data_IF_430012232489
#
_entry.id   IF_430012232489
#
_cell.length_a   1.000
_cell.length_b   1.000
_cell.length_c   1.000
_cell.angle_alpha   90.00
_cell.angle_beta   90.00
_cell.angle_gamma   90.00
#
_symmetry.space_group_name_H-M   'P 1'
#
loop_
_entity.id
_entity.type
_entity.pdbx_description
1 polymer ?
#
# COMPACT_ATOMS: atom_id res chain seq x y z
N UNK A 1 -37.28 -55.29 -7.31
CA UNK A 1 -37.33 -54.26 -8.48
C UNK A 1 -36.23 -53.95 -9.57
N UNK A 2 -35.91 -54.39 -11.04
CA UNK A 2 -34.94 -54.52 -11.47
C UNK A 2 -35.24 -52.69 -12.15
N UNK A 3 -33.56 -52.57 -12.12
CA UNK A 3 -33.80 -50.65 -12.68
C UNK A 3 -32.73 -50.86 -14.09
N UNK A 4 -32.44 -49.64 -14.63
CA UNK A 4 -31.80 -49.87 -15.51
C UNK A 4 -30.24 -48.67 -15.12
N UNK A 5 -29.14 -49.42 -15.06
CA UNK A 5 -27.64 -48.23 -14.38
C UNK A 5 -27.02 -48.09 -15.68
N UNK A 6 -26.52 -47.14 -16.16
CA UNK A 6 -25.83 -46.54 -16.64
C UNK A 6 -24.03 -46.19 -16.26
N UNK A 7 -23.12 -47.21 -16.14
CA UNK A 7 -21.70 -47.22 -15.53
C UNK A 7 -20.84 -46.32 -16.78
N UNK A 8 -20.14 -45.87 -15.95
CA UNK A 8 -18.96 -44.82 -16.87
C UNK A 8 -18.10 -45.58 -16.30
N UNK A 9 -16.46 -45.27 -17.16
CA UNK A 9 -14.89 -44.66 -16.44
C UNK A 9 -14.68 -43.25 -16.41
N UNK A 10 -14.85 -42.78 -15.24
CA UNK A 10 -15.18 -41.14 -15.46
C UNK A 10 -13.86 -40.48 -14.00
N UNK A 11 -13.29 -39.80 -14.56
CA UNK A 11 -12.34 -38.97 -13.47
C UNK A 11 -12.85 -37.64 -13.58
N UNK A 12 -13.13 -37.45 -11.88
CA UNK A 12 -13.69 -35.92 -11.52
C UNK A 12 -13.23 -35.88 -10.24
N UNK A 13 -13.05 -34.77 -9.35
CA UNK A 13 -12.90 -34.70 -8.08
C UNK A 13 -14.06 -34.63 -7.64
N UNK A 14 -14.07 -35.04 -6.15
CA UNK A 14 -15.65 -35.58 -5.51
C UNK A 14 -16.02 -33.71 -4.98
N UNK A 15 -15.38 -32.86 -5.13
CA UNK A 15 -15.89 -31.30 -5.35
C UNK A 15 -16.47 -30.61 -6.35
N UNK A 16 -16.52 -31.43 -7.10
CA UNK A 16 -16.73 -30.82 -8.75
C UNK A 16 -18.18 -31.15 -8.63
N UNK A 17 -19.13 -30.44 -9.84
CA UNK A 17 -19.86 -30.80 -10.30
C UNK A 17 -20.08 -31.23 -11.96
N UNK A 18 -19.19 -31.73 -12.43
CA UNK A 18 -18.14 -32.28 -13.66
C UNK A 18 -19.43 -33.59 -13.86
N UNK A 19 -20.53 -33.76 -14.85
CA UNK A 19 -20.78 -34.90 -15.31
C UNK A 19 -19.84 -35.49 -16.42
N UNK A 20 -20.52 -36.70 -16.38
CA UNK A 20 -19.95 -37.63 -17.75
C UNK A 20 -20.51 -37.34 -18.99
N UNK A 21 -19.89 -37.25 -20.35
CA UNK A 21 -20.38 -36.38 -21.57
C UNK A 21 -20.25 -37.68 -22.55
N UNK A 22 -21.10 -38.13 -23.21
CA UNK A 22 -20.96 -39.08 -24.18
C UNK A 22 -22.07 -40.09 -23.46
N UNK A 23 -22.06 -41.36 -24.38
CA UNK A 23 -22.58 -42.40 -24.06
C UNK A 23 -22.25 -43.01 -22.86
N UNK A 24 -22.85 -44.07 -21.54
CA UNK A 24 -22.22 -44.67 -21.16
C UNK A 24 -21.14 -45.97 -21.14
N UNK A 25 -20.39 -46.23 -20.34
CA UNK A 25 -19.21 -47.39 -20.77
C UNK A 25 -20.27 -48.75 -20.88
N UNK A 26 -20.95 -48.99 -20.00
CA UNK A 26 -21.70 -49.97 -20.11
C UNK A 26 -23.31 -49.36 -19.57
N UNK A 27 -24.19 -50.72 -19.79
CA UNK A 27 -25.78 -50.24 -19.64
C UNK A 27 -25.72 -51.35 -18.64
N UNK A 28 -26.45 -51.93 -17.59
CA UNK A 28 -27.35 -52.78 -16.74
C UNK A 28 -28.52 -52.46 -16.22
N UNK A 29 -29.22 -53.95 -16.53
CA UNK A 29 -30.01 -54.06 -15.40
C UNK A 29 -29.82 -54.51 -13.88
N UNK A 30 -29.74 -53.78 -13.25
CA UNK A 30 -29.83 -53.76 -11.45
C UNK A 30 -30.54 -54.09 -10.60
N UNK A 31 -30.17 -54.67 -9.87
CA UNK A 31 -31.45 -55.52 -8.54
C UNK A 31 -30.41 -54.33 -7.33
N UNK A 32 -31.37 -53.51 -6.63
CA UNK A 32 -30.90 -53.22 -4.98
C UNK A 32 -30.96 -53.73 -4.13
N UNK A 33 -29.89 -53.85 -3.39
CA UNK A 33 -29.62 -55.08 -2.18
C UNK A 33 -30.34 -54.49 -0.85
N UNK A 34 -31.32 -55.50 -0.52
CA UNK A 34 -32.32 -55.28 0.53
C UNK A 34 -31.14 -54.55 1.67
N UNK A 35 -31.82 -53.48 2.36
CA UNK A 35 -31.08 -52.86 3.54
C UNK A 35 -30.62 -51.47 2.73
N UNK A 36 -30.40 -51.00 1.63
CA UNK A 36 -29.75 -50.06 1.10
C UNK A 36 -30.35 -49.15 1.02
N UNK A 37 -30.00 -47.84 1.50
CA UNK A 37 -30.95 -46.12 0.90
C UNK A 37 -30.43 -45.60 -0.59
N UNK A 38 -31.37 -44.79 -0.59
CA UNK A 38 -30.99 -44.26 -2.40
C UNK A 38 -29.40 -43.41 -2.32
N UNK A 39 -29.08 -42.87 -1.05
CA UNK A 39 -28.03 -41.95 -0.78
C UNK A 39 -26.73 -42.99 -0.95
N UNK A 40 -26.71 -44.27 -0.40
CA UNK A 40 -25.66 -45.13 -0.74
C UNK A 40 -26.10 -46.68 -0.66
N UNK A 41 -26.62 -46.69 -2.23
CA UNK A 41 -27.11 -47.91 -2.65
C UNK A 41 -25.83 -48.92 -2.79
N UNK A 42 -26.61 -50.41 -2.41
CA UNK A 42 -25.62 -51.44 -3.12
C UNK A 42 -26.46 -51.89 -4.43
N UNK A 43 -25.95 -51.89 -5.26
CA UNK A 43 -26.27 -52.37 -6.23
C UNK A 43 -26.02 -53.93 -6.99
N UNK A 44 -26.86 -54.93 -7.13
CA UNK A 44 -26.51 -56.38 -7.57
C UNK A 44 -26.30 -56.18 -8.90
N UNK A 45 -25.24 -56.92 -9.81
CA UNK A 45 -25.71 -56.84 -10.98
C UNK A 45 -25.31 -58.77 -10.99
N UNK A 46 -26.07 -58.90 -12.42
CA UNK A 46 -25.44 -60.31 -12.72
C UNK A 46 -24.94 -60.10 -14.23
N UNK A 47 -23.43 -60.41 -14.34
CA UNK A 47 -23.10 -60.45 -15.67
C UNK A 47 -22.62 -61.83 -16.47
N UNK A 48 -23.07 -61.72 -17.43
CA UNK A 48 -22.81 -62.93 -18.27
C UNK A 48 -21.32 -63.30 -19.14
N UNK A 49 -20.83 -64.79 -18.56
CA UNK A 49 -19.93 -65.49 -18.53
C UNK A 49 -18.63 -64.71 -17.66
N UNK A 50 -17.49 -64.30 -18.15
CA UNK A 50 -16.63 -63.82 -16.88
C UNK A 50 -16.44 -62.37 -17.00
N UNK A 51 -17.41 -61.52 -16.99
CA UNK A 51 -17.65 -60.03 -17.34
C UNK A 51 -17.05 -59.65 -15.67
N UNK A 52 -16.05 -58.93 -15.94
CA UNK A 52 -15.36 -57.68 -15.04
C UNK A 52 -15.82 -56.75 -14.81
N UNK A 53 -16.79 -55.65 -13.93
CA UNK A 53 -17.15 -54.14 -14.18
C UNK A 53 -15.99 -53.33 -13.43
N UNK A 54 -15.35 -53.68 -12.90
CA UNK A 54 -14.49 -53.09 -11.88
C UNK A 54 -13.59 -52.15 -12.36
N UNK A 55 -13.48 -51.91 -13.78
CA UNK A 55 -13.14 -50.76 -14.34
C UNK A 55 -14.63 -49.22 -14.27
N UNK A 56 -15.26 -49.75 -13.94
CA UNK A 56 -16.45 -48.59 -13.94
C UNK A 56 -16.36 -48.06 -12.13
N UNK A 57 -15.93 -46.67 -12.15
CA UNK A 57 -16.28 -46.13 -11.05
C UNK A 57 -17.04 -44.55 -10.71
N UNK A 58 -17.79 -44.66 -11.77
CA UNK A 58 -19.02 -43.86 -12.04
C UNK A 58 -20.75 -44.18 -12.28
N UNK A 59 -21.49 -43.88 -11.52
CA UNK A 59 -22.70 -44.63 -12.20
C UNK A 59 -23.92 -43.04 -12.46
N UNK A 60 -24.57 -43.54 -13.42
CA UNK A 60 -26.39 -42.82 -13.36
C UNK A 60 -27.39 -44.25 -13.16
N UNK A 61 -28.32 -43.33 -11.79
CA UNK A 61 -29.45 -44.43 -12.06
C UNK A 61 -30.47 -43.40 -12.92
N UNK A 62 -31.03 -43.73 -13.65
CA UNK A 62 -32.12 -43.24 -14.20
C UNK A 62 -33.80 -42.95 -13.29
N UNK A 63 -33.93 -44.45 -12.42
CA UNK A 63 -35.07 -44.17 -11.64
C UNK A 63 -34.61 -43.10 -10.43
N UNK A 64 -33.57 -43.30 -9.77
CA UNK A 64 -33.34 -42.40 -9.17
C UNK A 64 -33.00 -40.97 -9.16
N UNK A 65 -33.18 -40.72 -10.59
CA UNK A 65 -32.27 -39.58 -11.46
C UNK A 65 -31.18 -38.59 -10.64
N UNK A 66 -30.18 -39.69 -10.05
CA UNK A 66 -28.92 -39.77 -9.73
C UNK A 66 -27.76 -39.82 -9.75
N UNK A 67 -26.08 -39.30 -9.92
CA UNK A 67 -25.41 -39.65 -10.06
C UNK A 67 -24.63 -40.40 -8.59
N UNK A 68 -23.72 -41.64 -8.89
CA UNK A 68 -23.32 -41.95 -7.82
C UNK A 68 -21.45 -42.32 -8.18
N UNK A 69 -20.69 -42.37 -7.45
CA UNK A 69 -18.87 -42.56 -7.33
C UNK A 69 -19.14 -44.20 -6.77
N UNK A 70 -18.57 -44.92 -7.77
CA UNK A 70 -18.92 -46.31 -7.02
C UNK A 70 -17.28 -46.52 -6.70
N UNK A 71 -17.30 -47.11 -5.17
CA UNK A 71 -16.15 -47.06 -4.01
C UNK A 71 -15.28 -48.44 -4.63
N UNK A 72 -16.22 -49.45 -4.61
CA UNK A 72 -16.10 -50.96 -4.52
C UNK A 72 -16.68 -51.69 -4.85
N UNK A 73 -16.36 -52.82 -5.64
CA UNK A 73 -16.88 -53.75 -6.12
C UNK A 73 -16.93 -55.30 -5.65
N UNK A 74 -17.38 -55.98 -4.97
CA UNK A 74 -17.49 -57.06 -4.09
C UNK A 74 -17.95 -58.01 -5.21
N UNK A 75 -17.54 -59.32 -4.77
CA UNK A 75 -18.00 -60.30 -5.67
C UNK A 75 -19.17 -61.78 -4.93
N UNK A 76 -19.71 -62.01 -5.01
CA UNK A 76 -20.29 -63.12 -4.18
C UNK A 76 -21.61 -63.61 -4.71
N UNK A 77 -22.06 -64.93 -4.36
CA UNK A 77 -22.80 -65.52 -5.04
C UNK A 77 -22.98 -65.63 -6.29
N UNK A 78 -21.79 -65.83 -7.08
CA UNK A 78 -22.04 -65.75 -8.32
C UNK A 78 -22.65 -64.00 -9.25
N UNK A 79 -22.57 -63.25 -8.37
CA UNK A 79 -22.67 -61.56 -8.57
C UNK A 79 -21.69 -60.62 -8.29
N UNK A 80 -21.97 -59.59 -8.97
CA UNK A 80 -21.60 -58.43 -8.51
C UNK A 80 -22.33 -57.56 -7.67
N UNK A 81 -21.64 -56.75 -6.59
CA UNK A 81 -21.98 -55.89 -5.78
C UNK A 81 -21.08 -54.46 -6.06
N UNK A 82 -21.95 -53.39 -6.53
CA UNK A 82 -21.81 -52.03 -6.41
C UNK A 82 -21.43 -51.30 -4.95
N UNK A 83 -20.67 -50.75 -4.14
CA UNK A 83 -21.04 -50.27 -3.07
C UNK A 83 -21.33 -48.57 -4.00
N UNK A 84 -21.79 -47.80 -3.89
CA UNK A 84 -21.88 -46.35 -4.29
C UNK A 84 -22.33 -45.38 -2.97
N UNK A 85 -21.77 -44.39 -3.67
CA UNK A 85 -22.36 -42.75 -2.80
C UNK A 85 -22.62 -42.15 -3.72
N UNK A 86 -23.79 -41.19 -3.22
CA UNK A 86 -24.55 -40.46 -3.93
C UNK A 86 -23.69 -39.09 -4.16
N UNK A 87 -23.29 -38.76 -5.59
CA UNK A 87 -22.81 -37.44 -6.14
C UNK A 87 -23.85 -36.28 -5.88
N UNK A 88 -23.90 -35.26 -4.99
CA UNK A 88 -24.93 -34.44 -4.95
C UNK A 88 -24.60 -33.20 -6.06
N UNK A 89 -23.28 -32.84 -5.85
CA UNK A 89 -22.98 -32.12 -6.89
C UNK A 89 -22.92 -32.29 -8.53
N UNK A 90 -23.07 -33.27 -9.09
CA UNK A 90 -23.39 -33.59 -10.22
C UNK A 90 -24.95 -33.94 -10.22
N UNK A 91 -25.40 -34.37 -9.45
CA UNK A 91 -27.04 -34.75 -9.41
C UNK A 91 -27.87 -33.40 -9.24
N UNK A 92 -26.91 -32.68 -8.33
CA UNK A 92 -28.08 -31.12 -8.48
C UNK A 92 -27.07 -29.95 -9.28
N UNK A 93 -26.59 -29.98 -9.89
CA UNK A 93 -25.97 -29.10 -11.00
C UNK A 93 -26.35 -28.05 -11.43
N UNK A 94 -27.76 -28.34 -11.90
CA UNK A 94 -28.78 -27.44 -12.67
C UNK A 94 -28.98 -26.35 -11.70
N UNK A 95 -29.72 -26.89 -10.35
CA UNK A 95 -30.33 -26.55 -9.27
C UNK A 95 -28.76 -25.32 -8.92
N UNK A 96 -27.93 -25.79 -8.66
CA UNK A 96 -26.96 -25.43 -7.45
C UNK A 96 -26.59 -23.49 -8.84
N UNK A 97 -26.56 -24.33 -10.04
CA UNK A 97 -26.16 -23.44 -11.23
C UNK A 97 -27.03 -22.16 -11.15
N UNK A 98 -28.15 -21.97 -10.99
CA UNK A 98 -29.22 -21.71 -10.96
C UNK A 98 -29.60 -20.58 -9.66
N UNK A 99 -28.81 -20.93 -8.30
CA UNK A 99 -28.78 -20.86 -7.03
C UNK A 99 -27.91 -19.09 -7.15
N UNK A 100 -28.80 -17.96 -6.60
CA UNK A 100 -28.12 -16.62 -6.11
C UNK A 100 -27.51 -16.91 -4.84
N UNK A 101 -26.15 -17.22 -4.78
CA UNK A 101 -25.36 -17.35 -3.44
C UNK A 101 -24.47 -16.18 -3.17
N UNK A 102 -23.99 -15.78 -2.02
CA UNK A 102 -23.37 -14.90 -1.64
C UNK A 102 -21.49 -15.73 -1.91
N UNK A 103 -20.95 -14.95 -2.93
CA UNK A 103 -19.39 -15.82 -3.39
C UNK A 103 -18.57 -15.19 -2.41
N UNK A 104 -17.77 -15.74 -1.49
CA UNK A 104 -16.86 -15.47 -1.07
C UNK A 104 -15.52 -15.03 -1.72
N UNK A 105 -15.72 -16.16 -2.54
CA UNK A 105 -14.65 -16.34 -3.82
C UNK A 105 -14.81 -16.77 -5.06
N UNK A 106 -13.89 -16.65 -6.01
CA UNK A 106 -14.31 -16.93 -7.57
C UNK A 106 -12.46 -17.10 -8.49
N UNK A 107 -12.81 -17.94 -9.06
CA UNK A 107 -11.25 -18.17 -10.07
C UNK A 107 -11.92 -17.08 -11.30
N UNK A 108 -13.06 -17.49 -11.43
CA UNK A 108 -13.50 -16.49 -13.05
C UNK A 108 -13.94 -15.28 -12.18
N UNK A 109 -14.35 -14.72 -11.49
CA UNK A 109 -14.55 -13.56 -11.19
C UNK A 109 -13.68 -12.43 -10.46
N UNK A 110 -13.45 -11.11 -10.39
CA UNK A 110 -13.05 -10.51 -9.82
C UNK A 110 -13.56 -9.39 -8.89
N UNK A 111 -13.51 -8.64 -7.74
CA UNK A 111 -14.01 -7.29 -7.28
C UNK A 111 -12.80 -6.52 -6.76
N UNK A 112 -11.94 -5.97 -7.34
CA UNK A 112 -10.88 -5.08 -6.79
C UNK A 112 -11.13 -4.18 -5.64
N UNK A 113 -12.66 -4.08 -5.42
CA UNK A 113 -12.69 -3.49 -3.82
C UNK A 113 -13.05 -4.57 -2.72
N UNK A 114 -13.14 -5.88 -3.27
CA UNK A 114 -12.82 -6.79 -2.07
C UNK A 114 -11.79 -7.31 -1.59
N UNK A 115 -10.72 -7.27 -0.24
CA UNK A 115 -9.74 -7.95 -0.32
C UNK A 115 -10.10 -9.27 0.84
N UNK A 116 -9.65 -10.07 0.40
CA UNK A 116 -9.76 -11.25 1.58
C UNK A 116 -8.56 -11.51 2.18
N UNK A 117 -8.54 -11.56 3.39
CA UNK A 117 -6.84 -11.49 4.30
C UNK A 117 -6.21 -12.71 4.69
N UNK A 118 -7.48 -14.19 4.90
CA UNK A 118 -7.76 -15.19 4.88
C UNK A 118 -7.17 -15.99 3.89
N UNK A 119 -7.35 -15.39 2.65
CA UNK A 119 -7.24 -16.50 1.63
C UNK A 119 -5.32 -17.16 1.56
N UNK A 120 -5.36 -18.12 1.58
CA UNK A 120 -4.24 -19.21 1.38
C UNK A 120 -3.81 -18.81 -0.25
N UNK A 121 -3.04 -17.57 -0.45
CA UNK A 121 -2.22 -17.94 -1.98
C UNK A 121 -0.70 -18.47 -1.72
N UNK A 122 -0.30 -19.26 -2.73
CA UNK A 122 0.67 -19.52 -2.72
C UNK A 122 1.75 -18.30 -3.68
N UNK A 123 2.69 -17.75 -3.16
CA UNK A 123 3.21 -17.27 -3.68
C UNK A 123 4.85 -18.00 -4.75
N UNK A 124 4.98 -17.30 -5.81
CA UNK A 124 6.30 -17.72 -6.52
C UNK A 124 7.15 -16.37 -6.22
N UNK A 125 7.50 -16.05 -7.02
CA UNK A 125 8.50 -14.70 -7.23
C UNK A 125 7.92 -13.66 -6.62
N UNK A 126 8.82 -12.79 -6.02
CA UNK A 126 8.89 -11.52 -5.38
C UNK A 126 9.94 -10.61 -6.12
N UNK A 127 9.05 -9.44 -6.67
CA UNK A 127 9.62 -8.40 -7.15
C UNK A 127 9.48 -6.94 -6.54
N UNK A 128 10.44 -6.15 -6.24
CA UNK A 128 10.28 -4.94 -5.84
C UNK A 128 10.60 -3.54 -6.97
N UNK A 129 9.36 -3.12 -7.31
CA UNK A 129 9.62 -1.86 -7.77
C UNK A 129 9.26 -0.52 -7.04
N UNK A 130 9.83 0.48 -7.46
CA UNK A 130 9.51 1.86 -7.05
C UNK A 130 9.59 2.94 -8.27
N UNK A 131 8.51 4.08 -8.17
CA UNK A 131 8.12 5.18 -8.54
C UNK A 131 8.93 6.58 -7.91
N UNK A 132 9.58 7.06 -9.05
CA UNK A 132 9.96 8.50 -7.59
C UNK A 132 9.34 9.93 -8.73
N UNK A 133 8.76 10.77 -7.45
CA UNK A 133 8.46 12.26 -8.17
C UNK A 133 9.21 13.20 -6.96
N UNK A 134 10.07 14.28 -8.02
CA UNK A 134 10.32 14.92 -7.22
C UNK A 134 9.62 16.22 -7.23
N UNK A 135 9.50 17.30 -6.41
CA UNK A 135 9.02 18.34 -6.07
C UNK A 135 9.33 19.07 -7.20
N UNK A 136 8.57 20.33 -7.59
CA UNK A 136 9.26 20.75 -8.67
C UNK A 136 9.16 22.22 -8.30
N UNK A 137 10.60 22.52 -7.17
CA UNK A 137 11.40 23.41 -6.47
C UNK A 137 12.45 23.30 -6.69
N UNK A 138 13.44 24.32 -6.37
CA UNK A 138 14.90 24.08 -6.16
C UNK A 138 14.93 23.00 -4.68
N UNK A 139 14.84 22.25 -4.68
CA UNK A 139 14.76 21.22 -3.49
C UNK A 139 16.61 21.16 -3.49
N UNK A 140 17.18 21.08 -2.02
CA UNK A 140 18.64 20.85 -1.87
C UNK A 140 18.78 19.51 -2.52
N UNK A 141 18.47 18.73 -2.81
CA UNK A 141 18.62 17.61 -2.90
C UNK A 141 18.96 17.25 -4.73
N UNK A 142 17.97 18.40 -5.47
CA UNK A 142 17.52 18.20 -6.55
C UNK A 142 18.45 19.46 -7.87
N UNK A 143 19.26 20.41 -6.70
CA UNK A 143 20.00 21.30 -7.16
C UNK A 143 21.16 21.86 -6.16
N UNK A 144 22.21 20.56 -5.65
CA UNK A 144 22.82 20.81 -4.61
C UNK A 144 23.74 22.36 -5.12
N UNK A 145 23.95 22.38 -6.21
CA UNK A 145 24.67 24.05 -6.57
C UNK A 145 23.92 25.08 -6.74
N UNK A 146 22.68 25.15 -6.03
CA UNK A 146 22.19 26.33 -5.79
C UNK A 146 21.87 26.88 -4.91
N UNK A 147 23.27 26.40 -3.53
CA UNK A 147 23.33 27.06 -2.49
C UNK A 147 21.98 26.31 -1.70
N UNK A 148 22.32 26.43 0.04
CA UNK A 148 22.00 25.63 0.88
C UNK A 148 20.73 26.03 1.64
N UNK A 149 19.63 25.95 0.86
CA UNK A 149 18.53 26.06 1.27
C UNK A 149 18.32 27.84 2.16
N UNK A 150 17.25 28.07 2.73
CA UNK A 150 17.25 29.08 3.30
C UNK A 150 16.27 29.12 4.45
N UNK A 151 17.06 30.48 4.97
CA UNK A 151 15.89 30.78 6.61
C UNK A 151 15.05 31.63 6.35
N UNK A 152 13.94 31.47 7.26
CA UNK A 152 13.39 31.98 7.69
C UNK A 152 13.12 32.99 8.97
N UNK A 153 13.66 34.16 8.76
CA UNK A 153 13.95 34.96 10.13
C UNK A 153 12.96 36.00 10.69
N UNK A 154 12.40 35.28 12.33
CA UNK A 154 11.50 36.52 12.40
C UNK A 154 12.33 37.38 13.23
N UNK A 155 12.10 39.13 12.95
CA UNK A 155 12.55 40.17 13.63
C UNK A 155 11.33 40.86 14.38
N UNK A 156 11.55 41.43 15.33
CA UNK A 156 10.90 42.65 16.19
C UNK A 156 11.20 43.80 15.61
N UNK A 157 10.31 44.78 14.71
CA UNK A 157 10.69 46.07 14.35
C UNK A 157 11.37 46.01 13.26
N UNK A 158 11.77 44.73 12.63
CA UNK A 158 12.07 44.62 10.78
C UNK A 158 12.04 45.61 9.87
N UNK A 159 10.64 45.97 9.76
CA UNK A 159 10.95 47.50 9.38
C UNK A 159 10.51 48.68 9.44
N UNK A 160 10.70 49.63 8.50
CA UNK A 160 10.65 51.12 8.49
C UNK A 160 9.90 52.10 9.63
N UNK A 161 9.09 51.90 9.86
CA UNK A 161 7.65 52.04 10.29
C UNK A 161 7.58 52.31 11.77
N UNK A 162 8.04 51.38 12.53
CA UNK A 162 7.51 51.35 13.96
C UNK A 162 6.86 50.62 14.34
N UNK A 163 6.33 49.94 13.35
CA UNK A 163 5.20 49.36 13.71
C UNK A 163 5.32 48.14 14.50
N UNK A 164 4.81 48.20 15.62
CA UNK A 164 5.15 46.83 17.04
C UNK A 164 4.42 45.66 15.89
N UNK A 165 5.47 44.76 15.59
CA UNK A 165 5.14 43.50 15.08
C UNK A 165 6.49 43.00 14.92
N UNK A 166 6.54 41.60 14.17
CA UNK A 166 7.63 40.79 13.65
C UNK A 166 7.37 40.76 11.97
N UNK A 167 8.52 41.12 11.59
CA UNK A 167 8.73 41.27 10.23
C UNK A 167 9.34 39.42 9.53
N UNK A 168 9.21 38.95 9.16
CA UNK A 168 10.26 37.91 8.48
C UNK A 168 10.72 38.27 7.25
N UNK A 169 12.20 37.66 7.34
CA UNK A 169 12.83 38.01 6.31
C UNK A 169 13.39 36.62 5.48
N UNK A 170 13.44 36.30 4.03
CA UNK A 170 14.08 35.42 3.85
C UNK A 170 15.55 35.28 3.46
N UNK A 171 16.04 34.92 4.31
CA UNK A 171 17.52 34.80 3.87
C UNK A 171 18.75 33.81 3.83
N UNK A 172 19.41 33.43 3.15
CA UNK A 172 20.59 32.54 2.26
C UNK A 172 21.18 32.65 4.08
N UNK A 173 22.30 31.29 4.23
CA UNK A 173 22.97 31.16 4.99
C UNK A 173 23.95 32.24 5.26
N UNK A 174 24.77 32.77 4.29
CA UNK A 174 25.66 33.52 4.02
C UNK A 174 25.04 34.66 4.97
N UNK A 175 23.93 35.48 4.46
CA UNK A 175 23.41 36.25 5.08
C UNK A 175 23.35 36.54 6.66
N UNK A 176 22.69 35.52 7.04
CA UNK A 176 22.35 35.40 8.66
C UNK A 176 24.10 34.92 9.16
N UNK A 177 24.98 35.06 8.68
CA UNK A 177 25.98 35.25 9.18
C UNK A 177 26.73 36.22 9.24
N UNK A 178 26.41 37.12 8.23
CA UNK A 178 26.36 38.45 8.53
C UNK A 178 26.19 39.25 9.34
N UNK A 179 24.53 38.88 9.44
CA UNK A 179 23.85 39.35 10.43
C UNK A 179 23.73 39.40 11.87
N UNK A 180 24.53 37.63 12.02
CA UNK A 180 24.49 37.54 13.34
C UNK A 180 26.11 38.18 13.58
N UNK A 181 27.50 38.64 12.64
CA UNK A 181 28.72 39.07 12.66
C UNK A 181 28.13 40.22 13.41
N UNK A 182 27.15 41.16 12.47
CA UNK A 182 27.01 42.72 12.49
C UNK A 182 26.02 42.54 14.17
N UNK A 183 25.54 41.36 14.91
CA UNK A 183 24.78 41.80 16.25
C UNK A 183 25.74 41.65 17.80
N UNK A 184 27.05 40.49 16.63
CA UNK A 184 27.71 40.45 17.83
C UNK A 184 28.81 41.64 18.35
N UNK A 185 29.31 42.79 17.23
CA UNK A 185 30.28 43.61 16.88
C UNK A 185 29.61 44.50 17.69
N UNK A 186 28.10 44.96 17.49
CA UNK A 186 27.27 45.66 17.96
C UNK A 186 27.43 45.60 19.67
N UNK A 187 27.36 44.45 20.01
CA UNK A 187 27.10 43.75 21.44
C UNK A 187 28.59 44.76 22.07
N UNK A 188 29.48 43.89 21.22
CA UNK A 188 30.84 44.66 21.81
C UNK A 188 31.41 45.72 21.95
N UNK A 189 30.76 46.74 21.02
CA UNK A 189 30.99 48.01 21.42
C UNK A 189 30.00 49.04 22.50
N UNK A 190 29.10 48.24 22.53
CA UNK A 190 28.83 48.33 23.31
C UNK A 190 29.38 47.93 24.84
N UNK A 191 29.90 47.14 25.12
CA UNK A 191 30.49 46.75 26.29
C UNK A 191 31.97 47.81 26.31
N UNK A 192 32.05 48.43 25.43
CA UNK A 192 33.35 49.36 25.57
C UNK A 192 32.71 50.57 26.56
N UNK A 193 31.49 50.98 26.15
CA UNK A 193 31.02 52.44 26.69
C UNK A 193 30.68 52.28 28.23
N UNK A 194 32.26 52.79 29.25
CA UNK A 194 32.14 52.49 30.10
C UNK A 194 31.17 53.32 31.72
N UNK A 195 29.77 53.69 30.65
CA UNK A 195 28.98 54.81 31.36
C UNK A 195 28.26 54.30 31.45
N UNK A 196 27.26 53.07 31.36
CA UNK A 196 26.30 52.36 31.74
C UNK A 196 26.49 51.13 32.70
N UNK A 197 26.42 51.58 33.60
CA UNK A 197 26.25 50.94 35.12
C UNK A 197 24.87 49.88 35.15
N UNK A 198 24.87 49.28 34.84
CA UNK A 198 24.05 47.93 35.07
C UNK A 198 23.87 46.97 34.27
N UNK A 199 24.07 45.65 34.49
CA UNK A 199 23.89 44.12 33.86
C UNK A 199 21.71 43.93 33.54
N UNK A 200 21.16 44.87 33.86
CA UNK A 200 19.90 44.98 33.50
C UNK A 200 19.93 46.21 32.31
N UNK A 201 20.50 47.30 31.70
CA UNK A 201 20.56 47.56 30.92
C UNK A 201 21.21 47.27 29.87
N UNK A 202 22.47 46.30 29.79
CA UNK A 202 23.22 45.66 28.97
C UNK A 202 22.10 44.42 28.17
N UNK A 203 21.33 43.71 29.23
CA UNK A 203 20.23 42.59 29.13
C UNK A 203 19.21 43.44 27.81
N UNK A 204 18.42 44.44 28.33
CA UNK A 204 17.51 45.34 27.47
C UNK A 204 18.42 45.41 26.09
N UNK A 205 19.69 45.85 26.03
CA UNK A 205 20.41 46.09 24.66
C UNK A 205 20.87 44.97 23.96
N UNK A 206 20.59 43.80 24.69
CA UNK A 206 21.12 42.87 23.89
C UNK A 206 20.55 42.66 22.09
N UNK A 207 20.94 42.82 21.21
CA UNK A 207 20.63 42.37 19.98
C UNK A 207 19.60 41.64 19.64
N UNK A 208 20.02 40.04 20.41
CA UNK A 208 19.82 39.08 20.05
C UNK A 208 18.15 38.80 20.28
N UNK A 209 17.96 39.30 21.34
CA UNK A 209 16.33 39.56 21.70
C UNK A 209 15.40 39.73 20.44
N UNK A 210 15.54 40.74 19.71
CA UNK A 210 15.09 41.56 18.50
C UNK A 210 14.89 40.15 17.76
N UNK A 211 15.54 39.05 17.57
CA UNK A 211 15.34 37.96 16.96
C UNK A 211 14.41 36.77 17.58
N UNK A 212 12.85 36.64 17.09
CA UNK A 212 11.92 35.79 17.72
C UNK A 212 12.31 34.07 17.01
N UNK A 213 12.40 34.15 15.83
CA UNK A 213 12.38 33.07 15.61
C UNK A 213 13.19 32.92 13.95
N UNK A 214 13.97 31.74 13.92
CA UNK A 214 15.26 31.32 12.50
C UNK A 214 14.67 29.91 12.27
N UNK A 215 13.88 29.89 11.24
CA UNK A 215 13.64 28.28 10.77
C UNK A 215 14.38 28.18 9.45
N UNK A 216 15.20 26.86 9.19
CA UNK A 216 15.63 26.82 7.89
C UNK A 216 14.61 25.67 7.34
N UNK A 217 15.00 25.68 5.80
CA UNK A 217 14.02 24.73 5.00
C UNK A 217 15.14 24.58 4.03
N UNK A 218 15.02 23.16 3.50
CA UNK A 218 15.66 22.92 2.45
C UNK A 218 15.48 22.83 1.14
N UNK A 219 14.63 24.19 0.96
CA UNK A 219 14.20 24.52 -0.51
C UNK A 219 14.53 26.51 -0.50
N UNK A 220 14.44 26.46 -1.79
CA UNK A 220 14.20 27.91 -1.79
C UNK A 220 12.65 28.21 -1.67
N UNK A 221 12.72 29.36 -0.97
CA UNK A 221 11.34 29.93 -0.49
C UNK A 221 11.27 31.37 -1.68
N UNK A 222 10.56 31.43 -2.55
CA UNK A 222 9.97 32.77 -3.59
C UNK A 222 9.25 33.54 -2.87
N UNK A 223 9.51 34.55 -2.62
CA UNK A 223 8.76 35.31 -1.93
C UNK A 223 8.69 37.09 -2.57
N UNK A 224 7.33 37.59 -3.02
CA UNK A 224 7.21 38.85 -3.92
C UNK A 224 7.62 39.95 -2.88
N UNK A 225 7.41 39.80 -1.90
CA UNK A 225 7.85 40.89 -0.66
C UNK A 225 9.23 41.71 -1.10
N UNK A 226 9.12 42.81 -0.44
CA UNK A 226 10.18 44.10 -1.09
C UNK A 226 11.38 43.16 -0.45
N UNK A 227 12.53 43.98 -0.98
CA UNK A 227 13.82 44.18 -0.39
C UNK A 227 14.38 45.26 0.03
N UNK A 228 14.44 45.22 1.79
CA UNK A 228 14.63 46.20 2.36
C UNK A 228 15.53 45.60 3.44
N UNK A 229 16.02 46.73 4.37
CA UNK A 229 17.47 46.55 5.29
C UNK A 229 16.81 46.26 6.36
N UNK A 230 17.13 44.46 6.92
CA UNK A 230 16.69 44.34 8.06
C UNK A 230 17.28 45.27 9.09
N UNK A 231 16.25 45.91 10.13
CA UNK A 231 16.47 46.78 11.54
C UNK A 231 15.73 45.83 12.58
N UNK A 232 16.41 45.85 14.09
CA UNK A 232 15.58 45.29 14.91
C UNK A 232 16.09 46.49 16.12
N UNK A 233 15.03 46.59 16.74
CA UNK A 233 14.80 47.86 17.37
C UNK A 233 14.88 49.09 17.15
N UNK A 234 16.59 49.91 17.49
CA UNK A 234 17.38 51.12 16.78
C UNK A 234 17.84 50.60 15.90
N UNK A 235 18.50 49.51 15.74
CA UNK A 235 19.64 49.39 14.79
C UNK A 235 19.09 49.19 12.95
N UNK A 236 20.04 49.36 12.48
CA UNK A 236 20.04 49.18 10.89
C UNK A 236 21.23 48.16 10.45
N UNK A 237 21.03 46.97 10.42
CA UNK A 237 22.02 46.14 10.28
C UNK A 237 22.54 46.35 8.31
N UNK A 238 22.29 47.33 7.83
CA UNK A 238 22.38 47.55 6.35
C UNK A 238 22.90 46.00 5.52
N UNK A 239 22.25 45.11 5.95
CA UNK A 239 21.86 43.86 5.19
C UNK A 239 20.86 43.80 4.80
N UNK A 240 20.62 43.94 3.32
CA UNK A 240 18.97 43.51 2.70
C UNK A 240 18.56 41.95 2.56
N UNK A 241 17.27 42.19 3.21
CA UNK A 241 16.76 40.63 2.81
C UNK A 241 15.60 40.80 2.39
N UNK A 242 15.08 39.77 1.52
CA UNK A 242 13.52 39.92 1.61
C UNK A 242 12.24 39.77 2.32
N UNK A 243 11.31 40.26 2.44
CA UNK A 243 10.20 40.21 3.56
C UNK A 243 9.63 39.23 2.65
N UNK A 244 9.32 38.36 3.76
CA UNK A 244 7.97 37.32 3.72
C UNK A 244 6.96 38.13 3.08
N UNK A 245 6.06 37.71 1.71
CA UNK A 245 4.70 37.98 1.72
C UNK A 245 3.59 37.22 1.89
N UNK A 246 3.71 35.74 1.97
CA UNK A 246 3.31 34.75 2.08
C UNK A 246 3.74 34.12 3.56
N UNK A 247 2.89 33.46 3.99
CA UNK A 247 3.49 32.44 5.80
C UNK A 247 3.44 31.04 5.49
N UNK A 248 2.87 30.80 3.97
CA UNK A 248 2.73 29.70 3.79
C UNK A 248 3.15 29.06 2.42
N UNK A 249 3.45 27.85 1.85
CA UNK A 249 4.11 27.63 1.62
C UNK A 249 3.38 26.38 0.55
N UNK A 250 2.77 25.76 -0.43
CA UNK A 250 2.04 24.85 -1.16
C UNK A 250 2.94 23.76 -2.34
N UNK A 251 3.03 22.72 -2.38
CA UNK A 251 3.38 21.42 -3.50
C UNK A 251 2.56 20.40 -3.77
N UNK A 252 2.12 20.19 -5.58
CA UNK A 252 1.60 19.32 -5.50
C UNK A 252 2.46 18.46 -6.14
N UNK A 253 2.48 17.23 -6.16
CA UNK A 253 2.79 15.95 -7.10
C UNK A 253 2.44 14.78 -7.40
N UNK A 254 2.02 14.04 -8.56
CA UNK A 254 1.55 13.04 -9.03
C UNK A 254 2.39 12.20 -9.07
N UNK A 255 2.99 11.21 -8.30
CA UNK A 255 3.22 9.59 -8.56
C UNK A 255 2.62 8.38 -9.07
N UNK A 256 3.15 8.20 -10.42
CA UNK A 256 2.86 6.80 -10.92
C UNK A 256 2.46 5.44 -10.45
N UNK A 257 2.25 5.04 -10.54
CA UNK A 257 2.11 3.30 -9.49
C UNK A 257 3.14 2.39 -10.26
N UNK A 258 3.88 1.93 -9.74
CA UNK A 258 4.61 1.03 -10.31
C UNK A 258 4.42 0.30 -10.96
N UNK A 259 4.68 -0.28 -12.37
CA UNK A 259 4.24 -1.08 -12.84
C UNK A 259 4.75 -2.61 -12.61
N UNK A 260 4.09 -3.43 -12.63
CA UNK A 260 4.11 -4.76 -12.55
C UNK A 260 5.06 -5.33 -13.73
N UNK A 261 5.85 -5.90 -13.41
CA UNK A 261 7.13 -6.78 -14.29
C UNK A 261 6.88 -7.60 -15.28
N UNK A 262 5.93 -8.43 -14.20
CA UNK A 262 5.18 -9.81 -15.22
C UNK A 262 3.29 -9.87 -15.32
N UNK A 263 2.75 -8.79 -15.66
CA UNK A 263 1.12 -8.35 -15.81
C UNK A 263 1.23 -9.45 -17.38
N UNK A 264 1.64 -9.73 -17.86
CA UNK A 264 1.69 -10.13 -19.63
C UNK A 264 1.11 -11.39 -19.27
N UNK A 265 1.39 -12.15 -18.23
CA UNK A 265 0.82 -13.32 -18.24
C UNK A 265 -0.33 -13.55 -17.08
N UNK A 266 -1.29 -12.48 -16.79
CA UNK A 266 -2.07 -12.57 -15.66
C UNK A 266 -3.56 -11.98 -16.15
N UNK A 267 -4.46 -11.84 -16.53
CA UNK A 267 -6.02 -11.71 -16.85
C UNK A 267 -6.20 -10.70 -15.57
N UNK A 268 -6.80 -9.48 -15.61
CA UNK A 268 -7.32 -8.73 -14.20
C UNK A 268 -6.57 -8.33 -13.43
N UNK A 269 -7.01 -7.05 -12.34
CA UNK A 269 -6.38 -6.51 -11.54
C UNK A 269 -5.88 -7.42 -10.15
N UNK A 270 -6.69 -8.32 -10.34
CA UNK A 270 -6.15 -9.00 -8.58
C UNK A 270 -5.12 -9.69 -8.18
N UNK A 271 -4.08 -9.23 -9.17
CA UNK A 271 -2.66 -9.74 -8.73
C UNK A 271 -2.31 -8.09 -8.53
N UNK A 272 -2.93 -7.36 -8.78
CA UNK A 272 -2.46 -5.55 -8.44
C UNK A 272 -2.98 -5.14 -7.01
N UNK A 273 -3.83 -6.19 -6.51
CA UNK A 273 -4.15 -6.27 -5.08
C UNK A 273 -3.29 -6.88 -3.85
N UNK A 274 -3.78 -6.86 -2.58
CA UNK A 274 -3.82 -7.88 -1.74
C UNK A 274 -3.51 -9.34 -1.98
N UNK A 275 -3.30 -10.20 -1.42
CA UNK A 275 -1.79 -10.22 -1.31
C UNK A 275 -0.63 -10.61 -2.21
N UNK A 276 -0.88 -10.36 -3.53
CA UNK A 276 0.05 -10.46 -4.78
C UNK A 276 0.32 -9.00 -4.77
N UNK A 277 0.08 -7.76 -4.36
CA UNK A 277 0.58 -6.74 -4.62
C UNK A 277 0.19 -5.90 -2.73
N UNK A 278 1.58 -5.27 -2.64
CA UNK A 278 1.55 -4.37 -1.92
C UNK A 278 2.26 -2.85 -1.97
N UNK A 279 1.63 -1.98 -1.65
CA UNK A 279 1.91 -0.45 -2.46
C UNK A 279 2.15 0.33 -1.09
N UNK A 280 3.03 1.17 -0.91
CA UNK A 280 3.65 2.15 0.34
C UNK A 280 4.59 3.34 -0.41
N UNK A 281 3.87 4.45 0.04
CA UNK A 281 4.41 5.70 -0.25
C UNK A 281 5.65 5.91 0.90
N UNK A 282 6.92 6.37 0.67
CA UNK A 282 8.08 6.98 1.37
C UNK A 282 8.29 8.47 1.24
N UNK A 283 7.64 9.01 2.05
CA UNK A 283 7.44 10.54 1.98
C UNK A 283 7.95 10.63 3.33
N UNK A 284 8.88 11.37 3.07
CA UNK A 284 9.61 12.11 4.45
C UNK A 284 9.66 13.51 4.47
N UNK A 285 9.24 14.22 5.69
CA UNK A 285 9.40 13.46 7.12
C UNK A 285 8.14 12.42 7.73
N UNK A 286 7.14 12.19 6.55
CA UNK A 286 5.87 11.31 7.02
C UNK A 286 6.33 10.39 7.62
N UNK A 287 7.26 9.61 6.49
CA UNK A 287 7.56 8.07 6.88
C UNK A 287 6.88 7.22 5.86
N UNK A 288 6.67 6.13 6.66
CA UNK A 288 6.10 4.73 5.45
C UNK A 288 4.45 4.93 5.41
N UNK A 289 3.94 4.91 4.33
CA UNK A 289 2.28 5.28 4.95
C UNK A 289 2.33 4.30 3.29
N UNK A 290 1.16 3.02 4.40
CA UNK A 290 1.02 1.87 3.40
C UNK A 290 -0.52 2.37 2.66
N UNK A 291 -0.27 1.80 1.02
CA UNK A 291 -1.44 2.55 0.38
C UNK A 291 -2.32 0.91 -0.29
N UNK A 292 -3.66 1.01 -0.25
CA UNK A 292 -4.67 0.30 -0.71
C UNK A 292 -4.31 -0.32 -2.21
N UNK A 293 -3.92 -1.24 -3.20
CA UNK A 293 -4.08 -1.25 -4.40
C UNK A 293 -5.26 -1.23 -5.13
N UNK A 294 -6.79 -1.41 -4.56
CA UNK A 294 -7.82 -0.77 -4.59
C UNK A 294 -8.05 0.51 -5.08
N UNK A 295 -7.28 1.21 -4.12
CA UNK A 295 -7.55 2.92 -4.12
C UNK A 295 -7.18 3.65 -5.45
N UNK A 296 -5.82 2.76 -6.10
CA UNK A 296 -5.25 3.68 -7.21
C UNK A 296 -4.87 2.93 -7.98
N UNK A 297 -5.00 2.93 -9.21
CA UNK A 297 -4.73 3.03 -10.48
C UNK A 297 -3.68 3.36 -11.62
N UNK A 298 -3.46 3.17 -12.53
CA UNK A 298 -2.17 3.17 -13.15
C UNK A 298 -1.24 4.95 -12.56
N UNK A 299 -2.45 5.72 -12.53
CA UNK A 299 -2.12 7.38 -12.64
C UNK A 299 -1.23 7.51 -11.18
N UNK A 300 -1.62 6.64 -10.14
CA UNK A 300 -0.98 6.04 -8.93
C UNK A 300 -1.50 7.31 -7.91
N UNK A 301 -1.17 8.21 -7.25
CA UNK A 301 -1.17 8.99 -5.90
C UNK A 301 -1.18 10.88 -6.44
N UNK A 302 -1.62 11.51 -6.02
CA UNK A 302 -0.94 12.88 -5.59
C UNK A 302 -0.85 12.88 -4.34
N UNK A 303 0.06 14.17 -4.18
CA UNK A 303 0.76 14.51 -2.78
C UNK A 303 0.44 15.85 -2.85
N UNK A 304 0.02 16.28 -1.97
CA UNK A 304 -0.34 18.06 -1.79
C UNK A 304 0.08 18.09 -0.51
N UNK A 305 1.30 18.90 -0.47
CA UNK A 305 2.02 19.26 0.33
C UNK A 305 1.82 21.08 0.92
N UNK A 306 1.54 21.37 2.21
CA UNK A 306 1.07 22.52 2.68
C UNK A 306 2.41 22.82 3.79
N UNK A 307 3.32 24.10 3.70
CA UNK A 307 4.73 23.78 4.89
C UNK A 307 3.98 25.34 5.14
N UNK A 308 3.71 25.40 6.36
CA UNK A 308 4.32 26.61 7.50
C UNK A 308 5.33 27.27 7.49
N UNK A 309 5.86 27.85 6.88
CA UNK A 309 7.18 29.02 7.03
C UNK A 309 7.63 29.52 8.19
N UNK A 310 6.54 30.11 9.09
CA UNK A 310 6.79 30.50 10.68
C UNK A 310 7.13 29.58 11.15
N UNK A 311 6.60 28.21 11.42
CA UNK A 311 6.63 27.32 12.42
C UNK A 311 7.82 25.93 11.97
N UNK A 312 7.67 25.82 10.65
CA UNK A 312 8.07 24.68 9.45
C UNK A 312 7.59 23.96 9.97
N UNK A 313 6.53 23.66 10.18
CA UNK A 313 5.32 22.50 9.88
C UNK A 313 4.58 22.13 8.55
N UNK A 314 4.84 21.09 8.52
CA UNK A 314 4.56 20.71 6.98
C UNK A 314 3.05 19.98 7.23
N UNK A 315 2.20 20.00 6.45
CA UNK A 315 1.36 19.13 6.55
C UNK A 315 0.71 18.25 4.75
N UNK A 316 0.94 16.78 5.52
CA UNK A 316 0.86 15.82 3.77
C UNK A 316 -0.42 15.48 3.67
N UNK A 317 -1.11 15.52 2.55
CA UNK A 317 -2.48 14.90 2.18
C UNK A 317 -1.70 13.81 0.90
N UNK A 318 -2.25 12.88 1.27
CA UNK A 318 -2.43 11.90 0.14
C UNK A 318 -3.37 11.24 -0.69
N UNK A 319 -3.77 12.06 -1.99
CA UNK A 319 -5.12 11.71 -2.87
C UNK A 319 -4.93 10.77 -3.50
N UNK A 320 -6.12 9.50 -4.25
CA UNK A 320 -5.87 9.04 -5.27
C UNK A 320 -5.68 9.83 -6.37
N UNK A 321 -4.42 9.33 -7.55
CA UNK A 321 -4.98 9.60 -8.59
C UNK A 321 -5.61 9.15 -9.86
N UNK A 322 -6.29 9.44 -11.07
CA UNK A 322 -7.05 8.89 -12.11
C UNK A 322 -8.54 9.33 -12.51
N UNK A 323 -8.57 9.07 -13.44
CA UNK A 323 -9.79 8.94 -13.98
C UNK A 323 -10.89 8.31 -13.81
N UNK A 324 -10.51 7.02 -13.53
CA UNK A 324 -11.46 6.27 -13.43
C UNK A 324 -11.91 5.95 -11.02
N UNK A 325 -10.90 6.57 -10.78
CA UNK A 325 -11.48 6.61 -9.55
C UNK A 325 -12.09 7.50 -8.91
N UNK A 326 -12.81 7.52 -7.66
CA UNK A 326 -13.85 8.74 -6.97
C UNK A 326 -12.73 9.82 -6.63
N UNK A 327 -12.77 10.80 -7.66
CA UNK A 327 -11.88 12.39 -7.99
C UNK A 327 -11.59 12.52 -6.29
N UNK A 328 -10.99 12.86 -6.05
CA UNK A 328 -10.02 13.43 -4.58
C UNK A 328 -10.64 12.40 -3.39
N UNK A 329 -10.54 11.30 -3.72
CA UNK A 329 -10.63 10.56 -2.26
C UNK A 329 -9.19 11.00 -1.33
N UNK A 330 -9.19 11.04 -0.14
CA UNK A 330 -8.37 11.44 0.51
C UNK A 330 -7.91 10.05 1.02
N UNK A 331 -6.87 9.50 1.08
CA UNK A 331 -6.22 7.90 1.14
C UNK A 331 -5.50 8.41 2.67
N UNK A 332 -4.45 9.18 2.83
CA UNK A 332 -4.10 9.55 4.25
C UNK A 332 -3.45 10.99 4.13
N UNK A 333 -3.63 11.39 5.42
CA UNK A 333 -2.95 12.77 5.98
C UNK A 333 -2.27 12.73 6.94
N UNK A 334 -1.23 13.83 7.42
CA UNK A 334 -0.54 13.88 8.59
C UNK A 334 0.68 15.20 8.41
N UNK A 335 0.62 15.20 9.62
CA UNK A 335 1.94 16.78 9.96
C UNK A 335 2.97 15.91 10.09
N UNK A 336 4.32 16.84 10.17
CA UNK A 336 5.35 16.52 10.77
C UNK A 336 6.41 17.89 10.65
N UNK A 337 7.21 17.80 11.60
CA UNK A 337 8.22 19.41 11.20
C UNK A 337 9.46 18.83 9.43
N UNK A 338 8.78 20.01 9.07
CA UNK A 338 9.96 20.24 7.88
C UNK A 338 11.06 20.83 7.89
N UNK A 339 10.79 22.36 8.83
CA UNK A 339 11.85 23.38 9.13
C UNK A 339 12.42 23.21 9.88
N UNK A 340 13.58 23.27 9.99
CA UNK A 340 14.68 22.83 11.10
C UNK A 340 15.01 24.71 11.63
N UNK A 341 14.34 24.23 13.18
CA UNK A 341 14.44 25.47 14.04
C UNK A 341 15.95 25.63 14.69
N UNK A 342 16.69 27.01 14.08
CA UNK A 342 17.80 27.34 14.60
C UNK A 342 17.83 28.31 15.30
N UNK A 343 18.89 28.05 16.53
CA UNK A 343 19.06 29.20 17.58
C UNK A 343 20.66 29.68 17.22
N UNK A 344 20.23 31.18 17.24
CA UNK A 344 21.57 31.63 16.90
C UNK A 344 22.65 31.67 17.91
N UNK A 345 22.89 31.86 18.92
CA UNK A 345 23.77 31.52 19.92
C UNK A 345 24.26 30.08 19.41
N UNK A 346 23.72 29.34 18.67
CA UNK A 346 24.61 28.02 18.27
C UNK A 346 25.19 28.04 16.53
N UNK A 347 25.13 28.91 15.95
CA UNK A 347 25.81 29.44 14.70
C UNK A 347 27.27 29.12 14.63
N UNK A 348 27.78 28.07 14.55
CA UNK A 348 29.31 28.22 14.48
C UNK A 348 29.51 28.54 13.01
N UNK A 349 31.12 28.98 12.80
CA UNK A 349 31.67 29.93 11.54
C UNK A 349 31.38 28.44 10.63
N UNK A 350 31.38 27.30 11.08
CA UNK A 350 31.41 26.34 10.48
C UNK A 350 30.21 25.84 9.88
N UNK A 351 29.06 26.27 10.26
CA UNK A 351 27.60 25.94 9.87
C UNK A 351 27.28 25.16 8.25
N UNK A 352 28.20 26.92 7.54
CA UNK A 352 28.23 26.50 5.69
C UNK A 352 29.07 25.57 5.24
N UNK A 353 29.66 24.62 6.32
CA UNK A 353 30.72 23.92 6.32
C UNK A 353 29.95 21.91 6.09
N UNK A 354 29.08 22.31 7.34
CA UNK A 354 28.71 21.76 7.68
C UNK A 354 27.55 21.01 6.75
N UNK A 355 26.97 22.14 6.29
CA UNK A 355 25.92 21.79 5.23
C UNK A 355 26.23 21.89 3.76
N UNK A 356 27.34 21.92 3.27
CA UNK A 356 28.43 22.01 2.16
C UNK A 356 28.63 20.48 2.06
N UNK A 357 29.17 20.45 3.22
CA UNK A 357 29.21 18.52 3.37
C UNK A 357 28.39 17.26 3.15
N UNK A 358 26.82 17.94 3.98
CA UNK A 358 25.99 17.07 3.44
C UNK A 358 25.45 17.14 2.04
N UNK A 359 25.55 18.38 1.37
CA UNK A 359 24.88 18.27 0.07
C UNK A 359 26.20 17.49 -1.05
N UNK A 360 27.03 17.38 -0.72
CA UNK A 360 27.96 16.70 -1.40
C UNK A 360 27.83 15.24 -0.94
N UNK A 361 27.52 15.13 0.32
CA UNK A 361 27.35 13.22 0.40
C UNK A 361 26.40 12.87 0.08
N UNK A 362 25.29 13.83 -0.50
CA UNK A 362 24.28 13.52 -0.90
C UNK A 362 23.83 13.34 -2.22
N UNK A 363 24.78 14.34 -2.66
CA UNK A 363 25.04 14.14 -4.55
C UNK A 363 25.84 12.87 -5.33
N UNK A 364 26.78 12.76 -4.35
CA UNK A 364 27.35 11.03 -4.48
C UNK A 364 26.19 9.73 -4.62
N UNK A 365 24.87 9.94 -3.72
CA UNK A 365 24.13 9.25 -3.58
C UNK A 365 22.84 8.97 -5.04
N UNK A 366 23.03 10.27 -5.51
CA UNK A 366 21.74 10.54 -6.78
C UNK A 366 22.32 9.77 -7.72
N UNK A 367 23.60 9.18 -7.68
CA UNK A 367 24.47 8.88 -9.23
C UNK A 367 24.13 7.50 -9.70
N UNK A 368 22.55 6.87 -8.91
CA UNK A 368 22.41 5.95 -9.75
C UNK A 368 22.75 4.38 -8.56
N UNK A 369 22.31 3.75 -7.58
CA UNK A 369 22.54 2.52 -6.95
C UNK A 369 21.34 2.77 -6.56
N UNK A 370 20.53 1.24 -6.76
CA UNK A 370 19.64 0.77 -5.60
C UNK A 370 19.03 1.44 -4.30
N UNK A 371 18.09 2.46 -3.97
CA UNK A 371 17.66 2.95 -3.32
C UNK A 371 17.18 2.25 -2.02
N UNK A 372 17.12 0.99 -2.12
CA UNK A 372 16.66 0.02 -0.79
C UNK A 372 17.90 -0.72 -0.02
N UNK A 373 19.20 -0.34 -0.47
CA UNK A 373 20.11 -0.82 0.44
C UNK A 373 20.63 0.42 0.75
N UNK A 374 20.42 1.43 0.58
CA UNK A 374 21.18 2.78 1.49
C UNK A 374 20.13 3.66 1.97
N UNK A 375 19.02 3.31 2.06
CA UNK A 375 18.06 4.05 3.04
C UNK A 375 18.45 3.12 4.30
N UNK A 376 18.69 1.61 4.30
CA UNK A 376 19.47 0.92 5.62
C UNK A 376 20.31 1.42 5.81
N UNK A 377 21.41 2.15 5.03
CA UNK A 377 22.64 2.55 5.41
C UNK A 377 22.35 4.17 6.03
N UNK A 378 21.57 4.94 5.97
CA UNK A 378 21.62 6.50 5.98
C UNK A 378 22.10 6.69 7.31
N UNK A 379 21.95 5.62 8.57
CA UNK A 379 23.10 6.12 9.88
C UNK A 379 24.28 6.35 8.87
N UNK A 380 24.93 6.67 8.40
CA UNK A 380 26.44 7.39 8.17
C UNK A 380 26.55 8.46 7.79
N UNK A 381 24.66 8.68 7.04
CA UNK A 381 24.83 10.34 6.60
C UNK A 381 24.09 10.89 7.72
N UNK A 382 23.24 10.09 8.66
CA UNK A 382 22.50 10.74 9.88
C UNK A 382 24.19 10.97 10.96
N UNK A 383 24.91 10.37 10.46
CA UNK A 383 26.03 10.00 12.02
C UNK A 383 27.12 11.57 11.50
N UNK A 384 27.20 11.53 10.02
CA UNK A 384 28.22 12.80 9.92
C UNK A 384 27.48 14.26 10.14
N UNK A 385 25.88 14.37 9.81
CA UNK A 385 25.31 15.24 9.88
C UNK A 385 25.70 15.43 11.42
N UNK A 386 24.84 14.69 12.22
CA UNK A 386 25.27 14.26 13.94
C UNK A 386 26.05 15.09 14.08
N UNK A 387 27.35 15.11 13.75
CA UNK A 387 28.83 15.53 14.20
C UNK A 387 28.91 16.84 13.79
N UNK A 388 28.35 17.41 12.80
CA UNK A 388 28.57 18.80 12.27
C UNK A 388 27.45 19.56 12.52
N UNK A 389 26.39 18.86 13.48
CA UNK A 389 25.45 19.95 14.23
C UNK A 389 26.37 20.42 15.61
N UNK A 390 26.22 21.62 16.20
CA UNK A 390 26.97 21.95 17.72
C UNK A 390 25.61 20.83 18.58
N UNK A 391 26.55 20.29 19.13
CA UNK A 391 25.53 19.42 20.45
C UNK A 391 23.89 20.21 20.88
N UNK A 392 23.24 20.48 20.49
CA UNK A 392 21.72 20.45 20.92
C UNK A 392 21.87 19.35 21.60
N UNK A 393 21.60 19.56 23.02
CA UNK A 393 20.55 17.82 23.48
C UNK A 393 19.26 18.81 23.38
N UNK A 394 18.62 18.41 22.28
CA UNK A 394 17.06 18.26 21.91
C UNK A 394 16.44 17.40 21.94
N UNK A 395 16.19 16.46 23.63
CA UNK A 395 15.70 15.64 23.41
C UNK A 395 14.07 16.06 23.10
N UNK A 396 13.76 14.76 21.97
CA UNK A 396 12.79 14.77 20.74
C UNK A 396 12.63 15.44 19.90
N UNK A 397 12.67 14.45 18.69
CA UNK A 397 12.53 15.06 17.38
C UNK A 397 13.90 14.80 16.71
N UNK A 398 15.17 13.84 16.45
CA UNK A 398 15.91 13.71 15.56
C UNK A 398 15.64 13.61 14.13
N UNK A 399 14.30 13.76 13.57
CA UNK A 399 13.94 13.27 12.32
C UNK A 399 13.97 14.49 11.27
N UNK A 400 13.80 15.94 12.09
CA UNK A 400 14.03 17.06 11.23
C UNK A 400 14.72 17.41 10.19
N UNK A 401 16.22 17.39 10.16
CA UNK A 401 16.90 17.60 9.75
C UNK A 401 17.51 16.40 8.12
N UNK A 402 17.40 15.03 8.60
CA UNK A 402 17.77 13.97 7.29
C UNK A 402 16.32 13.72 6.99
N UNK A 403 15.33 14.02 7.13
CA UNK A 403 14.12 13.23 6.62
C UNK A 403 13.85 14.86 6.07
N UNK A 404 13.93 16.20 6.48
CA UNK A 404 13.57 17.56 5.30
C UNK A 404 14.30 17.44 4.38
N UNK A 405 15.95 16.93 4.13
CA UNK A 405 16.62 16.62 3.15
C UNK A 405 16.39 15.66 1.76
N UNK A 406 15.14 14.69 2.37
CA UNK A 406 15.28 13.57 1.72
C UNK A 406 13.57 13.58 1.21
N UNK A 407 12.42 14.98 1.84
CA UNK A 407 11.41 15.32 1.59
C UNK A 407 11.06 15.71 0.12
N UNK A 408 12.55 16.35 -0.58
CA UNK A 408 12.45 16.27 -2.09
C UNK A 408 12.18 15.44 -3.15
N UNK A 409 12.26 14.06 -2.77
CA UNK A 409 12.06 13.06 -3.72
C UNK A 409 11.08 11.76 -2.87
N UNK A 410 9.68 12.12 -2.93
CA UNK A 410 8.93 11.43 -2.35
C UNK A 410 8.84 9.80 -3.54
N UNK A 411 8.86 8.74 -2.72
CA UNK A 411 8.48 7.21 -3.82
C UNK A 411 7.28 6.63 -3.19
N UNK A 412 6.71 5.93 -4.38
CA UNK A 412 5.78 5.14 -4.09
C UNK A 412 6.03 4.07 -4.61
N UNK A 413 6.55 2.63 -3.69
CA UNK A 413 6.93 1.57 -4.10
C UNK A 413 5.75 0.27 -4.11
N UNK A 414 6.28 -0.38 -4.80
CA UNK A 414 5.65 -1.94 -5.01
C UNK A 414 6.52 -2.95 -4.52
N UNK A 415 5.85 -4.08 -4.16
CA UNK A 415 6.08 -5.50 -3.68
C UNK A 415 5.26 -6.66 -4.32
N UNK A 416 5.25 -6.82 -5.54
CA UNK A 416 4.64 -8.20 -6.02
C UNK A 416 4.64 -9.02 -5.58
N UNK A 417 4.25 -9.80 -5.79
CA UNK A 417 4.28 -11.73 -5.65
C UNK A 417 3.37 -12.36 -6.34
N UNK A 418 4.08 -12.86 -7.94
CA UNK A 418 3.97 -13.79 -8.46
C UNK A 418 2.91 -14.46 -7.69
N UNK A 419 1.84 -14.90 -8.34
CA UNK A 419 1.10 -17.03 -8.18
C UNK A 419 1.55 -17.25 -8.62
N UNK A 420 1.57 -18.90 -8.12
CA UNK A 420 1.85 -19.48 -8.80
C UNK A 420 0.83 -20.71 -9.76
N UNK A 421 1.09 -20.73 -10.71
CA UNK A 421 0.12 -20.86 -12.27
C UNK A 421 -0.09 -22.18 -12.03
N UNK A 422 0.18 -23.28 -11.02
CA UNK A 422 -0.91 -24.70 -11.16
C UNK A 422 -1.72 -23.98 -9.70
N UNK A 423 -1.64 -23.19 -9.38
CA UNK A 423 -3.16 -22.26 -8.38
C UNK A 423 -3.77 -21.71 -8.41
N UNK A 424 -3.96 -21.08 -9.97
CA UNK A 424 -3.80 -20.10 -10.33
C UNK A 424 -5.75 -19.85 -10.14
N UNK A 425 -6.39 -20.99 -10.65
CA UNK A 425 -7.67 -21.90 -10.74
C UNK A 425 -8.41 -21.95 -9.06
N UNK A 426 -7.02 -22.23 -7.97
CA UNK A 426 -7.56 -22.92 -6.71
C UNK A 426 -6.91 -21.53 -6.28
N UNK A 427 -6.56 -20.60 -6.27
CA UNK A 427 -6.41 -19.46 -5.67
C UNK A 427 -7.62 -18.59 -5.77
N UNK A 428 -8.05 -18.31 -6.81
CA UNK A 428 -9.25 -17.42 -7.12
C UNK A 428 -8.93 -16.45 -6.92
N UNK A 429 -10.11 -15.11 -7.21
CA UNK A 429 -9.97 -14.26 -6.39
C UNK A 429 -10.82 -13.99 -5.66
N UNK A 430 -10.74 -12.79 -4.47
CA UNK A 430 -11.93 -11.95 -3.81
C UNK A 430 -12.93 -11.71 -4.59
N UNK A 431 -13.94 -12.04 -4.12
CA UNK A 431 -15.27 -11.91 -4.90
C UNK A 431 -16.63 -11.45 -3.51
N UNK A 432 -16.73 -11.85 -3.15
CA UNK A 432 -17.71 -11.32 -1.42
C UNK A 432 -19.04 -10.56 -1.81
N UNK A 433 -19.79 -11.16 -3.13
CA UNK A 433 -21.28 -10.70 -4.09
C UNK A 433 -22.31 -11.49 -4.14
N UNK A 434 -22.84 -11.68 -4.21
CA UNK A 434 -24.54 -12.28 -4.17
C UNK A 434 -24.09 -12.24 -5.83
N UNK A 435 -23.69 -13.60 -6.36
CA UNK A 435 -23.75 -14.00 -7.79
C UNK A 435 -25.07 -15.55 -8.27
N UNK A 436 -25.51 -15.65 -9.11
CA UNK A 436 -25.71 -16.80 -9.61
C UNK A 436 -24.67 -17.45 -10.18
N UNK A 437 -24.52 -18.97 -9.49
CA UNK A 437 -23.14 -19.37 -9.38
C UNK A 437 -23.32 -19.71 -10.71
N UNK A 438 -24.22 -20.02 -11.87
CA UNK A 438 -23.59 -20.36 -13.67
C UNK A 438 -23.11 -19.79 -14.28
N UNK A 439 -22.65 -18.30 -13.57
CA UNK A 439 -22.39 -17.42 -14.32
C UNK A 439 -20.92 -17.15 -14.00
N UNK A 440 -20.63 -17.80 -12.91
CA UNK A 440 -18.98 -18.65 -12.79
C UNK A 440 -18.57 -19.18 -13.61
N UNK A 441 -17.33 -19.77 -13.00
CA UNK A 441 -16.60 -20.84 -13.70
C UNK A 441 -15.29 -21.24 -13.01
N UNK A 442 -15.19 -22.79 -12.92
CA UNK A 442 -13.46 -23.01 -12.05
C UNK A 442 -13.74 -23.01 -10.52
N UNK A 443 -13.43 -22.67 -9.47
CA UNK A 443 -13.26 -22.86 -8.44
C UNK A 443 -14.39 -21.45 -7.42
N UNK A 444 -15.31 -22.06 -6.69
CA UNK A 444 -15.95 -21.04 -6.05
C UNK A 444 -16.18 -21.98 -4.58
N UNK A 445 -16.03 -20.61 -3.78
CA UNK A 445 -16.16 -20.81 -2.50
C UNK A 445 -17.92 -19.84 -1.82
N UNK A 446 -18.92 -20.18 -1.09
CA UNK A 446 -19.86 -19.37 -1.04
C UNK A 446 -20.13 -19.21 0.95
N UNK A 447 -20.58 -18.43 1.15
CA UNK A 447 -20.98 -18.33 2.80
C UNK A 447 -22.81 -18.31 2.32
N UNK A 448 -23.08 -19.14 3.65
CA UNK A 448 -24.50 -19.82 3.91
C UNK A 448 -25.01 -20.26 3.04
N UNK A 449 -24.00 -21.40 2.03
CA UNK A 449 -24.58 -21.94 0.82
C UNK A 449 -26.00 -22.75 1.16
N UNK A 450 -27.11 -22.02 1.08
CA UNK A 450 -28.34 -23.35 1.57
C UNK A 450 -29.20 -23.39 0.29
N UNK A 451 -29.06 -24.17 -0.46
CA UNK A 451 -29.50 -24.43 -1.82
C UNK A 451 -30.66 -26.06 -1.59
N UNK A 452 -32.28 -25.21 -1.62
CA UNK A 452 -33.36 -26.57 -1.54
C UNK A 452 -33.16 -26.88 -2.57
N UNK A 453 -32.71 -28.48 -2.88
CA UNK A 453 -32.44 -29.18 -4.21
C UNK A 453 -34.31 -30.38 -4.04
N UNK A 454 -35.02 -29.87 -3.06
CA UNK A 454 -36.05 -31.18 -2.98
C UNK A 454 -35.73 -32.55 -2.83
N UNK A 455 -34.62 -32.76 -2.70
CA UNK A 455 -33.78 -33.77 -2.71
C UNK A 455 -33.71 -34.25 -0.72
N UNK A 456 -33.47 -35.45 0.07
CA UNK A 456 -32.95 -35.23 1.27
C UNK A 456 -32.23 -34.40 2.11
N UNK A 457 -32.59 -34.20 3.13
CA UNK A 457 -32.12 -33.41 4.18
C UNK A 457 -30.09 -33.49 4.46
N UNK A 458 -30.30 -34.22 4.06
CA UNK A 458 -28.92 -35.35 4.06
C UNK A 458 -28.21 -34.73 2.77
N UNK A 459 -28.54 -34.88 1.21
CA UNK A 459 -28.21 -34.17 0.20
C UNK A 459 -27.79 -32.66 0.56
N UNK A 460 -29.27 -31.84 0.75
CA UNK A 460 -29.09 -30.50 1.08
C UNK A 460 -27.58 -30.15 1.77
N UNK A 461 -27.82 -30.63 2.89
CA UNK A 461 -26.60 -30.41 4.22
C UNK A 461 -25.10 -30.75 3.45
N UNK A 462 -24.59 -32.19 2.54
CA UNK A 462 -23.66 -32.31 1.70
C UNK A 462 -23.87 -31.06 0.87
N UNK A 463 -24.64 -30.41 0.35
CA UNK A 463 -24.28 -29.46 -1.20
C UNK A 463 -23.47 -28.15 -0.28
N UNK A 464 -24.28 -27.94 0.85
CA UNK A 464 -24.35 -26.56 1.73
C UNK A 464 -22.53 -26.32 2.45
N UNK A 465 -22.20 -27.80 2.70
CA UNK A 465 -20.65 -28.61 3.34
C UNK A 465 -19.94 -28.21 2.34
N UNK A 466 -20.12 -28.74 0.86
CA UNK A 466 -19.45 -28.10 -0.28
C UNK A 466 -19.27 -26.79 -0.91
N UNK A 467 -20.47 -26.29 -0.68
CA UNK A 467 -20.30 -24.62 -1.38
C UNK A 467 -19.57 -23.77 -0.34
N UNK A 468 -19.39 -24.28 0.97
CA UNK A 468 -19.02 -23.16 2.33
C UNK A 468 -17.28 -23.85 2.33
N UNK A 469 -17.01 -25.12 2.39
CA UNK A 469 -15.84 -25.48 1.54
C UNK A 469 -15.22 -25.40 0.72
N UNK A 470 -15.83 -25.38 -0.54
CA UNK A 470 -15.12 -24.75 -1.40
C UNK A 470 -15.59 -25.95 -2.71
N UNK A 471 -15.62 -25.67 -3.97
CA UNK A 471 -16.16 -26.67 -5.63
C UNK A 471 -15.76 -26.12 -6.66
N UNK A 472 -16.09 -26.93 -7.42
CA UNK A 472 -15.72 -26.44 -8.68
C UNK A 472 -16.88 -26.94 -9.44
N UNK A 473 -17.12 -25.35 -10.25
CA UNK A 473 -18.26 -25.79 -11.14
C UNK A 473 -18.26 -25.44 -12.56
N UNK A 474 -18.21 -26.88 -13.27
CA UNK A 474 -17.99 -27.14 -14.78
C UNK A 474 -18.73 -27.44 -15.59
#
# INVERSE_FOLDING_TARGET
MSFVVNFYSFTKKENSTKRPTGAASAVYNCIIKNGSGVLNPKIELTLAGNGNPTSYNYAYIQDFARYYFVHEWEYSDRKWIAHMSVDVLATYKDIIGSANLYVLRSASANDPAVVETMYPAKIGATYVQSTNGAWDVNWIMNNPSAGVGQCIVGMVNGDTNYAAGVTYFCMSGSKISQLKQYMLSTIEDWNNITTFTGDIAKAFMDPMQYMVSCVWFPFYVTSAGAIIDVKFGFWNSHISARSLDTFTRTFSKTIPRPARPDIANYAGNWVNIEPFAEYFLLAYPFGRIPISGNDIDATGVTLDMEVDLITGLAQLEVRAAGSNVVHDRVLWTGAAQLGVPIQLSQISTDYLGAVSGVVAGAAGLASGLGIFSEILSGASIGSSIANAMPKVEQKGYMGGFGGAIWAGTPSLNAIFRTPVEENVTENGRPLCQNRVINTLTGYIKCMEGDVPTGGTAEEDRQIKDFLESGFYYE
#
